data_IF_500741400033
#
_entry.id   IF_500741400033
#
_cell.length_a   1.000
_cell.length_b   1.000
_cell.length_c   1.000
_cell.angle_alpha   90.00
_cell.angle_beta   90.00
_cell.angle_gamma   90.00
#
_symmetry.space_group_name_H-M   'P 1'
#
loop_
_entity.id
_entity.type
_entity.pdbx_description
1 polymer ?
#
# COMPACT_ATOMS: atom_id res chain seq x y z
N UNK A 1 19.42 0.95 -0.72
CA UNK A 1 17.89 1.03 -0.66
C UNK A 1 17.44 0.04 -2.38
N UNK A 2 16.75 -1.57 -2.23
CA UNK A 2 16.40 -1.57 -3.60
C UNK A 2 14.87 -1.02 -3.59
N UNK A 3 15.12 -1.40 -4.76
CA UNK A 3 13.34 -0.83 -5.35
C UNK A 3 12.56 -1.87 -5.41
N UNK A 4 11.56 -2.32 -4.42
CA UNK A 4 10.48 -3.22 -4.46
C UNK A 4 9.71 -3.23 -6.02
N UNK A 5 9.25 -3.77 -6.81
CA UNK A 5 8.14 -3.87 -7.84
C UNK A 5 7.51 -5.09 -7.96
N UNK A 6 6.33 -5.04 -8.22
CA UNK A 6 5.32 -5.98 -8.34
C UNK A 6 4.72 -6.08 -9.37
N UNK A 7 5.15 -7.02 -10.63
CA UNK A 7 4.12 -6.99 -11.76
C UNK A 7 2.64 -7.33 -11.49
N UNK A 8 1.62 -6.58 -12.04
CA UNK A 8 0.54 -7.10 -11.88
C UNK A 8 -0.46 -6.86 -13.24
N UNK A 9 -1.02 -8.24 -13.63
CA UNK A 9 -2.37 -8.11 -14.60
C UNK A 9 -3.54 -8.04 -13.89
N UNK A 10 -3.84 -6.51 -14.39
CA UNK A 10 -4.98 -5.85 -13.46
C UNK A 10 -6.31 -6.04 -14.85
N UNK A 11 -7.56 -6.48 -13.41
CA UNK A 11 -8.81 -6.37 -14.03
C UNK A 11 -9.51 -4.93 -14.49
N UNK A 12 -9.83 -4.31 -15.19
CA UNK A 12 -10.46 -3.45 -15.53
C UNK A 12 -11.28 -2.84 -14.10
N UNK A 13 -11.64 -1.74 -13.99
CA UNK A 13 -12.60 -1.25 -13.02
C UNK A 13 -11.83 -0.69 -11.63
N UNK A 14 -12.33 -0.63 -10.20
CA UNK A 14 -12.10 0.09 -8.91
C UNK A 14 -10.95 -0.85 -8.53
N UNK A 15 -9.70 -0.21 -8.11
CA UNK A 15 -8.99 -1.48 -6.90
C UNK A 15 -8.03 -0.38 -6.06
N UNK A 16 -7.64 -0.80 -5.27
CA UNK A 16 -6.92 -0.62 -4.01
C UNK A 16 -5.73 -1.47 -3.83
N UNK A 17 -4.34 -0.70 -4.36
CA UNK A 17 -2.99 -1.11 -4.08
C UNK A 17 -2.62 -0.54 -2.54
N UNK A 18 -1.95 -1.72 -1.89
CA UNK A 18 -1.61 -1.33 -0.88
C UNK A 18 -0.10 -1.89 -0.53
N UNK A 19 0.96 -1.26 0.22
CA UNK A 19 2.08 -1.91 0.20
C UNK A 19 2.70 -2.46 2.02
N UNK A 20 3.25 -3.18 2.34
CA UNK A 20 3.48 -3.83 3.45
C UNK A 20 4.93 -4.45 3.55
N UNK A 21 5.92 -3.73 4.33
CA UNK A 21 7.31 -4.12 4.34
C UNK A 21 7.28 -5.10 5.86
N UNK A 22 8.55 -6.20 6.01
CA UNK A 22 8.89 -6.90 7.10
C UNK A 22 10.33 -6.49 7.47
N UNK A 23 10.38 -6.11 8.76
CA UNK A 23 11.98 -6.78 8.95
C UNK A 23 12.52 -8.33 9.58
N UNK A 24 13.77 -8.10 9.82
CA UNK A 24 14.85 -8.96 10.33
C UNK A 24 13.71 -9.53 11.44
N UNK A 25 13.50 -8.88 11.92
CA UNK A 25 12.64 -9.20 13.36
C UNK A 25 11.09 -9.58 13.30
N UNK A 26 10.39 -9.58 11.90
CA UNK A 26 9.21 -9.72 12.08
C UNK A 26 8.42 -8.92 12.10
N UNK A 27 8.86 -7.65 12.67
CA UNK A 27 7.69 -6.32 12.65
C UNK A 27 7.13 -6.02 11.44
N UNK A 28 6.02 -5.63 10.79
CA UNK A 28 4.98 -5.12 10.00
C UNK A 28 4.39 -4.05 10.54
N UNK A 29 4.16 -3.22 9.31
CA UNK A 29 2.89 -2.03 9.70
C UNK A 29 1.31 -2.21 10.06
N UNK A 30 0.85 -1.43 11.04
CA UNK A 30 -0.35 -1.69 11.45
C UNK A 30 -1.40 -1.22 10.31
N UNK A 31 -2.52 -2.21 10.22
CA UNK A 31 -3.85 -1.78 8.90
C UNK A 31 -3.91 -0.48 9.57
N UNK A 32 -4.33 0.22 10.88
CA UNK A 32 -4.65 1.21 11.01
C UNK A 32 -3.47 2.07 11.72
N UNK A 33 -4.19 3.70 11.78
CA UNK A 33 -2.84 4.12 12.39
C UNK A 33 -2.71 4.14 13.58
N UNK A 34 -1.79 4.10 14.63
CA UNK A 34 -1.73 4.27 15.78
C UNK A 34 -1.79 5.82 16.01
N UNK A 35 -2.77 5.92 17.20
CA UNK A 35 -3.11 7.83 17.21
C UNK A 35 -2.42 8.00 18.11
N UNK A 36 -1.81 9.44 17.99
CA UNK A 36 -1.40 10.16 19.53
C UNK A 36 -1.14 11.90 18.88
N UNK A 37 -1.09 12.26 20.15
CA UNK A 37 -1.41 13.91 20.00
C UNK A 37 -0.35 14.63 19.06
N UNK A 38 1.03 14.27 19.60
CA UNK A 38 1.54 14.52 18.40
C UNK A 38 1.87 14.23 16.87
N UNK A 39 0.89 13.68 16.27
CA UNK A 39 0.99 13.27 14.65
C UNK A 39 2.03 12.59 13.84
N UNK A 40 2.96 11.76 14.87
CA UNK A 40 4.36 10.74 14.81
C UNK A 40 4.16 10.07 14.46
N UNK A 41 5.18 8.74 13.73
CA UNK A 41 5.42 7.44 13.50
C UNK A 41 4.51 6.76 13.14
N UNK A 42 3.19 7.01 12.61
CA UNK A 42 2.32 6.90 11.46
C UNK A 42 3.23 6.09 10.39
N UNK A 43 2.92 4.40 10.28
CA UNK A 43 3.52 3.55 9.32
C UNK A 43 2.53 3.11 8.80
N UNK A 44 1.12 2.81 8.79
CA UNK A 44 -0.11 2.45 8.45
C UNK A 44 0.28 1.83 6.92
N UNK A 45 -0.36 1.02 6.44
CA UNK A 45 -0.82 0.15 5.45
C UNK A 45 -0.51 1.53 4.24
N UNK A 46 0.00 2.15 3.44
CA UNK A 46 0.11 2.83 2.66
C UNK A 46 -1.03 2.13 1.28
N UNK A 47 -1.60 3.16 0.94
CA UNK A 47 -2.89 2.57 0.00
C UNK A 47 -3.14 3.74 -0.80
N UNK A 48 -3.22 2.93 -1.69
CA UNK A 48 -3.39 3.66 -3.24
C UNK A 48 -4.80 3.54 -4.23
N UNK A 49 -5.99 4.17 -4.46
CA UNK A 49 -6.86 4.49 -5.51
C UNK A 49 -6.64 4.55 -6.70
N UNK A 50 -6.62 3.09 -7.19
CA UNK A 50 -6.62 3.40 -8.83
C UNK A 50 -7.54 2.92 -9.92
N UNK A 51 -8.28 3.31 -11.15
CA UNK A 51 -8.84 3.27 -11.97
C UNK A 51 -8.01 2.21 -13.08
N UNK A 52 -8.08 0.99 -12.94
CA UNK A 52 -8.07 0.21 -14.48
C UNK A 52 -8.30 0.43 -15.62
N UNK A 53 -8.30 1.27 -17.25
CA UNK A 53 -9.40 1.32 -17.76
C UNK A 53 -9.87 0.37 -18.69
N UNK A 54 -10.87 0.04 -19.40
CA UNK A 54 -11.19 -1.34 -19.99
C UNK A 54 -10.60 -1.46 -21.89
N UNK A 55 -9.68 -0.17 -21.95
CA UNK A 55 -9.59 0.24 -23.48
C UNK A 55 -9.96 0.25 -24.47
N UNK A 56 -11.47 0.52 -24.16
CA UNK A 56 -12.69 0.48 -25.28
C UNK A 56 -13.28 2.49 -25.70
N UNK A 57 -11.96 3.02 -26.78
CA UNK A 57 -12.29 4.52 -26.91
C UNK A 57 -13.05 4.20 -27.89
#
# INVERSE_FOLDING_TARGET
>A
METVVFEWDAESGEHIIQSRAFDQDGNYQPDEPEWDVSGFGNNMLHSIRVHVDDGEF
#
